data_IF_358834450611
#
_entry.id   IF_358834450611
#
_cell.length_a   1.000
_cell.length_b   1.000
_cell.length_c   1.000
_cell.angle_alpha   90.00
_cell.angle_beta   90.00
_cell.angle_gamma   90.00
#
_symmetry.space_group_name_H-M   'P 1'
#
loop_
_entity.id
_entity.type
_entity.pdbx_description
1 polymer ?
#
# COMPACT_ATOMS: atom_id res chain seq x y z
N UNK A 1 16.11 7.64 19.95
CA UNK A 1 14.82 7.69 20.04
C UNK A 1 14.28 6.08 19.43
N UNK A 2 12.89 5.64 19.66
CA UNK A 2 12.75 4.57 18.76
C UNK A 2 12.24 4.37 17.45
N UNK A 3 12.11 3.77 16.71
CA UNK A 3 12.14 3.69 15.40
C UNK A 3 10.65 4.26 14.77
N UNK A 4 9.77 3.98 15.17
CA UNK A 4 8.47 4.31 14.97
C UNK A 4 8.74 6.28 15.02
N UNK A 5 9.18 6.74 16.23
CA UNK A 5 9.10 7.89 16.68
C UNK A 5 9.93 8.67 15.74
N UNK A 6 11.12 7.94 14.98
CA UNK A 6 11.86 8.49 14.07
C UNK A 6 10.92 9.07 12.80
N UNK A 7 10.46 7.54 12.20
CA UNK A 7 9.33 7.55 11.03
C UNK A 7 8.41 9.15 10.80
N UNK A 8 7.34 9.09 12.65
CA UNK A 8 6.68 10.17 12.57
C UNK A 8 7.30 11.65 12.60
N UNK A 9 8.58 11.47 13.17
CA UNK A 9 8.57 13.00 13.10
C UNK A 9 9.51 13.05 11.27
N UNK A 10 9.72 12.49 10.59
CA UNK A 10 10.16 12.47 9.58
C UNK A 10 8.86 12.62 8.52
N UNK A 11 7.29 11.94 8.79
CA UNK A 11 6.51 12.04 7.92
C UNK A 11 6.06 13.54 8.64
N UNK A 12 6.14 13.75 9.73
CA UNK A 12 5.37 15.40 9.88
C UNK A 12 5.50 16.69 9.58
N UNK A 13 7.71 16.22 9.02
CA UNK A 13 8.20 17.72 8.00
C UNK A 13 7.81 17.20 6.41
N UNK A 14 7.08 15.83 6.11
CA UNK A 14 7.68 15.32 4.53
C UNK A 14 6.31 15.44 4.29
N UNK A 15 5.55 15.19 4.83
CA UNK A 15 3.92 15.20 4.00
C UNK A 15 2.94 15.83 4.74
N UNK A 16 1.65 16.77 4.26
CA UNK A 16 0.68 17.27 4.87
C UNK A 16 0.05 16.68 5.76
N UNK A 17 -0.48 17.38 7.03
CA UNK A 17 -1.30 16.62 8.44
C UNK A 17 -2.30 15.55 7.94
N UNK A 18 -2.81 15.73 6.94
CA UNK A 18 -3.94 14.92 6.00
C UNK A 18 -3.53 13.65 6.01
N UNK A 19 -2.38 13.55 5.35
CA UNK A 19 -1.51 12.36 4.94
C UNK A 19 -1.09 11.78 6.18
N UNK A 20 -0.43 12.48 6.96
CA UNK A 20 -0.03 11.74 8.80
C UNK A 20 -1.42 10.86 8.97
N UNK A 21 -2.43 11.52 8.92
CA UNK A 21 -3.65 10.95 9.35
C UNK A 21 -4.23 9.67 8.98
N UNK A 22 -4.03 9.98 7.72
CA UNK A 22 -4.24 8.43 6.41
C UNK A 22 -3.33 7.39 7.13
N UNK A 23 -1.67 7.70 6.94
CA UNK A 23 -0.90 7.16 7.32
C UNK A 23 -1.01 6.05 8.97
N UNK A 24 -1.22 7.13 10.08
CA UNK A 24 -1.78 6.88 10.89
C UNK A 24 -3.10 5.18 11.04
N UNK A 25 -4.20 5.74 10.38
CA UNK A 25 -5.15 4.97 10.13
C UNK A 25 -4.36 3.87 8.91
N UNK A 26 -3.99 3.74 8.66
CA UNK A 26 -3.21 2.58 7.83
C UNK A 26 -2.63 1.87 9.04
N UNK A 27 -1.43 2.25 9.63
CA UNK A 27 -0.68 1.81 10.66
C UNK A 27 -1.77 0.84 11.82
N UNK A 28 -3.39 1.73 12.18
CA UNK A 28 -4.13 1.08 13.07
C UNK A 28 -4.77 0.19 12.13
N UNK A 29 -5.73 -0.01 11.01
CA UNK A 29 -6.15 -1.14 10.34
C UNK A 29 -5.33 -1.86 9.85
N UNK A 30 -4.29 -1.94 10.02
CA UNK A 30 -2.90 -3.14 9.97
C UNK A 30 -2.92 -3.77 10.57
N UNK A 31 -2.84 -3.02 11.89
CA UNK A 31 -3.13 -4.18 13.37
C UNK A 31 -4.27 -4.74 13.27
N UNK A 32 -5.01 -4.31 13.54
CA UNK A 32 -6.45 -5.21 13.52
C UNK A 32 -6.82 -6.30 12.35
N UNK A 33 -6.71 -5.65 11.32
CA UNK A 33 -6.49 -7.13 10.45
C UNK A 33 -5.60 -7.99 10.38
N UNK A 34 -3.89 -7.74 10.99
CA UNK A 34 -3.32 -8.54 11.37
C UNK A 34 -3.42 -9.80 12.36
N UNK A 35 -3.87 -8.99 13.49
CA UNK A 35 -4.40 -9.28 15.00
C UNK A 35 -6.03 -10.59 14.49
N UNK A 36 -6.81 -9.90 13.48
CA UNK A 36 -7.97 -10.85 13.31
C UNK A 36 -7.31 -11.73 12.53
N UNK A 37 -6.25 -11.78 11.80
CA UNK A 37 -5.87 -13.25 10.54
C UNK A 37 -4.78 -13.52 10.96
N UNK A 38 -4.33 -13.66 12.22
CA UNK A 38 -3.45 -14.31 13.25
C UNK A 38 -2.08 -14.32 12.85
N UNK A 39 -1.74 -12.99 11.74
CA UNK A 39 -0.49 -12.48 11.63
C UNK A 39 0.24 -11.46 12.58
N UNK A 40 1.60 -11.13 12.33
CA UNK A 40 2.45 -9.96 13.06
C UNK A 40 2.03 -9.21 13.50
N UNK A 41 1.49 -8.66 14.25
CA UNK A 41 0.56 -6.85 14.26
C UNK A 41 1.89 -5.98 14.04
N UNK A 42 3.00 -6.51 14.76
CA UNK A 42 3.77 -5.34 14.70
C UNK A 42 4.58 -5.25 13.39
N UNK A 43 4.85 -6.43 12.97
CA UNK A 43 5.34 -6.47 11.44
C UNK A 43 4.30 -5.45 10.14
N UNK A 44 3.00 -5.55 10.51
CA UNK A 44 1.80 -5.13 9.41
C UNK A 44 1.89 -3.41 10.07
N UNK A 45 1.68 -3.13 11.18
CA UNK A 45 2.19 -1.79 11.85
C UNK A 45 3.28 -0.91 11.09
N UNK A 46 4.52 -1.83 11.21
CA UNK A 46 5.74 -1.41 10.60
C UNK A 46 5.39 -0.98 9.44
N UNK A 47 4.61 -2.07 8.38
CA UNK A 47 4.69 -1.65 7.06
C UNK A 47 4.09 -0.45 6.66
N UNK A 48 2.14 -0.76 7.60
CA UNK A 48 1.47 0.51 7.45
C UNK A 48 1.89 2.18 7.38
N UNK A 49 2.47 1.85 8.69
CA UNK A 49 3.56 3.13 9.30
C UNK A 49 4.55 3.68 7.71
N UNK A 50 5.22 3.09 6.94
CA UNK A 50 5.85 3.55 5.95
C UNK A 50 5.73 3.02 4.73
N UNK A 51 4.09 2.77 4.52
CA UNK A 51 3.88 3.05 2.85
C UNK A 51 3.66 3.76 2.30
N UNK A 52 3.39 5.19 2.57
CA UNK A 52 3.59 6.01 2.19
C UNK A 52 4.77 6.99 2.19
N UNK A 53 6.30 6.86 2.20
CA UNK A 53 7.19 7.57 2.87
C UNK A 53 7.34 8.78 1.99
N UNK A 54 7.39 8.20 0.43
CA UNK A 54 8.16 9.10 -0.83
C UNK A 54 6.77 9.42 -1.55
N UNK A 55 5.24 9.76 -0.65
CA UNK A 55 4.37 9.75 -1.30
C UNK A 55 4.24 11.16 -1.68
N UNK A 56 4.91 12.40 -1.24
CA UNK A 56 4.97 13.97 -1.74
C UNK A 56 6.51 14.18 -2.23
N UNK A 57 7.23 12.72 -2.71
CA UNK A 57 8.94 13.78 -3.55
C UNK A 57 8.14 13.57 -4.67
N UNK A 58 9.06 14.65 -5.15
CA UNK A 58 8.48 15.39 -6.68
C UNK A 58 8.76 14.08 -7.39
N UNK A 59 7.46 14.01 -8.93
CA UNK A 59 7.32 13.22 -9.84
C UNK A 59 8.73 12.29 -10.33
N UNK A 60 10.30 13.77 -10.69
CA UNK A 60 10.96 13.80 -11.27
C UNK A 60 12.20 12.97 -10.37
N UNK A 61 11.88 13.29 -9.18
CA UNK A 61 12.96 12.44 -7.82
C UNK A 61 12.26 10.90 -7.57
N UNK A 62 10.97 10.67 -8.01
CA UNK A 62 10.39 9.52 -8.11
C UNK A 62 11.25 8.70 -8.98
N UNK A 63 11.22 9.06 -9.92
CA UNK A 63 12.20 8.35 -11.60
C UNK A 63 13.07 8.31 -11.51
N UNK A 64 14.23 9.44 -11.16
CA UNK A 64 15.35 8.95 -10.91
C UNK A 64 15.74 8.42 -9.64
N UNK A 65 15.53 8.58 -8.55
CA UNK A 65 15.37 6.83 -7.48
C UNK A 65 15.26 5.70 -8.27
N UNK A 66 14.23 5.29 -8.54
CA UNK A 66 13.65 4.41 -9.13
C UNK A 66 14.69 3.56 -10.24
N UNK A 67 15.10 4.33 -11.41
CA UNK A 67 16.24 3.99 -12.18
C UNK A 67 17.66 3.66 -11.70
N UNK A 68 18.31 4.75 -10.45
CA UNK A 68 19.50 4.46 -10.34
C UNK A 68 19.44 3.79 -8.93
N UNK A 69 18.36 2.79 -8.19
CA UNK A 69 17.92 1.70 -7.91
C UNK A 69 17.99 0.51 -8.87
N UNK A 70 17.77 0.41 -9.86
CA UNK A 70 17.63 -0.44 -11.14
C UNK A 70 16.32 -1.46 -11.20
N UNK A 71 15.25 -0.18 -10.75
CA UNK A 71 13.66 -0.71 -10.36
C UNK A 71 13.35 -0.86 -12.41
N UNK A 72 12.99 -1.58 -12.30
CA UNK A 72 11.97 -1.93 -13.84
C UNK A 72 10.96 -0.31 -13.56
N UNK A 73 11.03 0.46 -14.58
CA UNK A 73 10.31 1.61 -14.85
C UNK A 73 9.27 1.71 -16.44
N UNK A 74 8.24 0.96 -16.23
CA UNK A 74 7.58 0.33 -17.20
C UNK A 74 7.02 2.43 -18.11
N UNK A 75 6.10 1.85 -19.19
CA UNK A 75 5.48 3.12 -19.60
C UNK A 75 4.54 3.87 -19.29
N UNK A 76 3.71 2.90 -18.50
CA UNK A 76 2.74 3.90 -17.48
C UNK A 76 3.52 4.29 -16.33
N UNK A 77 4.66 4.08 -15.35
CA UNK A 77 5.12 4.50 -14.63
C UNK A 77 6.25 5.96 -14.86
N UNK A 78 6.52 5.56 -16.37
CA UNK A 78 7.29 6.71 -17.03
C UNK A 78 6.61 7.92 -17.49
N UNK A 79 5.25 7.40 -17.56
CA UNK A 79 4.50 8.93 -18.13
C UNK A 79 3.70 9.58 -16.68
N UNK A 80 3.90 8.73 -15.96
CA UNK A 80 3.02 8.77 -14.63
C UNK A 80 4.19 8.49 -13.33
N UNK A 81 5.17 9.09 -12.92
CA UNK A 81 6.13 9.01 -12.27
C UNK A 81 5.56 8.83 -10.26
N UNK A 82 4.83 9.59 -10.31
CA UNK A 82 3.95 9.81 -9.02
C UNK A 82 3.36 8.18 -8.83
N UNK A 83 3.54 7.65 -9.73
CA UNK A 83 2.88 5.74 -8.95
C UNK A 83 4.24 5.15 -8.70
N UNK A 84 5.13 5.32 -8.75
CA UNK A 84 6.38 4.60 -8.25
C UNK A 84 7.18 5.25 -6.65
N UNK A 85 5.95 6.03 -6.05
CA UNK A 85 6.04 6.32 -4.53
C UNK A 85 6.01 5.01 -3.84
N UNK A 86 5.15 3.73 -3.98
CA UNK A 86 5.33 2.49 -3.09
C UNK A 86 6.71 2.40 -2.84
N UNK A 87 7.38 1.75 -4.77
CA UNK A 87 8.57 1.10 -4.96
C UNK A 87 9.47 2.02 -4.03
N UNK A 88 9.61 3.77 -4.43
CA UNK A 88 10.48 4.35 -3.88
C UNK A 88 10.64 4.31 -2.03
N UNK A 89 9.24 4.25 -1.48
CA UNK A 89 8.86 4.32 -0.35
C UNK A 89 9.83 3.06 0.28
N UNK A 90 9.52 2.09 -0.22
CA UNK A 90 10.48 0.32 -0.03
C UNK A 90 12.22 0.79 0.41
N UNK A 91 12.62 1.90 -0.50
CA UNK A 91 13.56 2.40 -0.78
C UNK A 91 14.31 3.32 0.53
N UNK A 92 13.19 4.11 0.62
CA UNK A 92 13.74 4.87 1.65
C UNK A 92 13.29 4.47 2.89
N UNK A 93 12.83 3.54 3.36
CA UNK A 93 12.53 2.81 4.68
C UNK A 93 13.84 1.96 5.00
N UNK A 94 14.33 1.02 3.54
CA UNK A 94 15.19 0.51 3.59
C UNK A 94 16.95 1.38 4.26
N UNK A 95 17.03 2.63 3.24
CA UNK A 95 18.24 3.20 3.52
C UNK A 95 18.03 4.23 4.16
N UNK A 96 17.06 4.61 4.78
CA UNK A 96 16.78 5.82 6.05
C UNK A 96 16.53 5.50 7.34
N UNK A 97 15.94 4.06 7.57
CA UNK A 97 15.08 3.45 8.24
C UNK A 97 15.75 2.60 8.64
N UNK A 98 16.53 2.16 8.54
CA UNK A 98 17.16 0.49 7.99
C UNK A 98 16.06 -0.62 7.78
N UNK A 99 15.38 -0.65 7.68
CA UNK A 99 13.88 -1.53 7.64
C UNK A 99 14.84 -2.86 6.60
N UNK A 100 14.89 -3.84 7.00
CA UNK A 100 15.59 -5.05 6.15
C UNK A 100 14.80 -6.24 5.71
N UNK A 101 13.59 -6.11 6.87
CA UNK A 101 12.53 -7.50 6.65
C UNK A 101 11.94 -7.18 5.18
N UNK A 102 11.98 -8.67 4.39
CA UNK A 102 11.68 -8.65 3.23
C UNK A 102 10.04 -8.42 3.27
N UNK A 103 9.26 -8.96 4.00
CA UNK A 103 7.94 -8.91 4.09
C UNK A 103 7.32 -7.53 3.84
N UNK A 104 7.93 -6.82 5.04
CA UNK A 104 7.86 -5.05 5.04
C UNK A 104 7.76 -4.21 3.69
N UNK A 105 9.23 -4.68 3.41
CA UNK A 105 9.65 -3.75 2.20
C UNK A 105 8.77 -4.28 0.74
N UNK A 106 8.13 -5.81 1.03
CA UNK A 106 7.50 -6.18 0.00
C UNK A 106 6.10 -5.82 -0.18
N UNK A 107 5.68 -5.30 1.13
CA UNK A 107 4.45 -4.86 1.54
C UNK A 107 4.39 -3.46 0.96
N UNK A 108 5.53 -2.57 1.25
CA UNK A 108 5.81 -1.17 0.91
C UNK A 108 5.67 -0.96 -0.34
N UNK A 109 6.36 -2.11 -1.27
CA UNK A 109 6.42 -1.67 -2.95
C UNK A 109 5.28 -2.09 -3.16
N UNK A 110 4.44 -3.16 -3.30
CA UNK A 110 3.12 -3.24 -4.01
C UNK A 110 1.81 -2.30 -3.41
N UNK A 111 2.40 -1.69 -2.10
CA UNK A 111 0.57 -1.39 -1.60
C UNK A 111 0.06 -0.66 -3.09
N UNK A 112 0.91 0.08 -3.69
CA UNK A 112 -0.38 0.65 -5.20
C UNK A 112 -1.38 -0.07 -5.80
N UNK A 113 -0.18 -1.10 -6.14
CA UNK A 113 -1.17 -1.97 -7.53
C UNK A 113 -0.85 -3.89 -7.47
N UNK A 114 -0.29 -4.26 -5.87
CA UNK A 114 -0.33 -5.04 -5.61
C UNK A 114 0.40 -5.95 -6.45
N UNK A 115 0.99 -7.01 -6.13
CA UNK A 115 1.24 -7.95 -7.53
C UNK A 115 0.24 -9.76 -6.93
N UNK A 116 0.63 -10.33 -7.90
CA UNK A 116 -0.07 -11.64 -7.75
C UNK A 116 1.28 -12.23 -6.60
N UNK A 117 0.67 -13.42 -5.80
CA UNK A 117 1.71 -14.06 -4.92
C UNK A 117 2.09 -12.79 -3.98
N UNK A 118 1.28 -12.15 -3.36
CA UNK A 118 1.38 -11.01 -2.09
C UNK A 118 1.34 -12.26 -0.99
N UNK A 119 2.49 -11.97 0.02
CA UNK A 119 2.20 -12.69 1.06
C UNK A 119 1.31 -11.72 2.05
N UNK A 120 1.02 -12.37 3.15
CA UNK A 120 -0.53 -11.95 4.11
C UNK A 120 -0.14 -10.42 4.43
N UNK A 121 0.96 -9.83 4.70
CA UNK A 121 0.97 -8.34 5.36
C UNK A 121 1.17 -7.44 4.21
N UNK A 122 1.68 -8.13 2.94
CA UNK A 122 1.22 -7.22 2.07
C UNK A 122 0.25 -6.85 1.52
N UNK A 123 -0.85 -8.19 1.41
CA UNK A 123 -2.44 -7.75 1.54
C UNK A 123 -2.92 -7.25 2.11
N UNK A 124 -2.96 -7.14 3.37
CA UNK A 124 -2.89 -6.25 4.83
C UNK A 124 -2.76 -5.07 4.37
N UNK A 125 -1.55 -4.72 4.17
CA UNK A 125 -1.13 -3.25 3.76
C UNK A 125 -1.63 -2.48 2.44
N UNK A 126 -2.11 -3.27 1.03
CA UNK A 126 -2.72 -2.98 0.07
C UNK A 126 -4.18 -2.57 0.60
N UNK A 127 -4.62 -3.70 1.23
CA UNK A 127 -6.23 -3.57 1.91
C UNK A 127 -6.49 -2.45 2.53
N UNK A 128 -5.88 -2.27 3.54
CA UNK A 128 -5.72 -1.08 4.72
C UNK A 128 -5.98 0.34 3.88
N UNK A 129 -4.13 0.73 2.75
CA UNK A 129 -4.33 2.05 2.29
C UNK A 129 -5.94 2.37 1.75
N UNK A 130 -6.42 1.42 0.81
CA UNK A 130 -7.48 1.53 0.45
C UNK A 130 -8.75 1.85 1.83
N UNK A 131 -8.73 0.91 2.83
CA UNK A 131 -10.24 0.86 3.62
C UNK A 131 -9.86 1.54 5.21
N UNK A 132 -8.47 2.52 5.42
CA UNK A 132 -8.55 2.80 6.74
C UNK A 132 -10.00 3.84 7.05
N UNK A 133 -10.57 4.08 8.19
CA UNK A 133 -11.38 4.73 8.52
C UNK A 133 -11.94 6.01 7.85
N UNK A 134 -10.87 6.99 7.44
CA UNK A 134 -10.58 8.27 7.14
C UNK A 134 -10.78 8.15 5.90
N UNK A 135 -10.80 7.04 5.19
CA UNK A 135 -11.33 7.52 3.80
C UNK A 135 -12.90 7.43 3.65
N UNK A 136 -13.56 7.73 4.89
CA UNK A 136 -15.07 7.37 4.80
C UNK A 136 -15.81 6.60 5.07
N UNK A 137 -17.04 6.55 5.19
CA UNK A 137 -18.41 6.57 6.04
C UNK A 137 -19.42 5.80 5.03
N UNK A 138 -19.24 5.04 4.08
CA UNK A 138 -20.30 4.80 2.93
C UNK A 138 -20.39 3.20 3.06
N UNK A 139 -21.82 2.60 2.43
CA UNK A 139 -22.29 1.36 2.32
C UNK A 139 -21.01 0.98 1.83
N UNK A 140 -20.60 1.05 0.84
CA UNK A 140 -19.51 0.06 0.14
C UNK A 140 -18.70 0.19 0.55
N UNK A 141 -17.87 0.94 1.26
CA UNK A 141 -16.37 1.00 1.86
C UNK A 141 -16.40 0.19 3.34
N UNK A 142 -18.04 0.23 3.90
CA UNK A 142 -18.01 -0.21 5.38
C UNK A 142 -18.58 -1.70 4.72
N UNK A 143 -19.33 -2.33 3.82
CA UNK A 143 -19.09 -3.59 3.11
C UNK A 143 -17.89 -4.11 2.62
N UNK A 144 -16.79 -3.63 2.07
CA UNK A 144 -15.20 -3.56 1.55
C UNK A 144 -14.64 -4.44 2.96
N UNK A 145 -14.43 -3.40 4.03
CA UNK A 145 -14.17 -3.44 5.53
C UNK A 145 -14.45 -4.64 5.90
N UNK A 146 -15.90 -4.98 6.25
CA UNK A 146 -16.28 -6.24 6.34
C UNK A 146 -15.98 -7.77 6.05
N UNK A 147 -15.64 -7.47 4.06
CA UNK A 147 -15.49 -8.66 3.25
C UNK A 147 -13.97 -8.95 3.80
N UNK A 148 -12.76 -7.69 4.23
CA UNK A 148 -11.34 -8.18 4.50
C UNK A 148 -11.55 -8.63 5.88
N UNK A 149 -12.05 -8.59 7.01
CA UNK A 149 -12.32 -8.99 8.43
C UNK A 149 -12.46 -10.51 7.97
N UNK A 150 -13.47 -11.05 7.01
CA UNK A 150 -14.49 -12.42 6.98
C UNK A 150 -13.48 -13.35 5.69
N UNK A 151 -12.61 -12.80 4.75
CA UNK A 151 -11.74 -13.03 3.82
C UNK A 151 -10.77 -12.23 3.42
N UNK A 152 -9.65 -12.19 3.79
CA UNK A 152 -8.22 -11.17 3.20
C UNK A 152 -8.03 -11.36 1.85
N UNK A 153 -8.19 -11.95 1.12
CA UNK A 153 -8.25 -12.42 -0.56
C UNK A 153 -9.54 -11.92 -0.86
N UNK A 154 -10.61 -11.99 -0.37
CA UNK A 154 -11.98 -11.35 -0.87
C UNK A 154 -11.73 -9.69 -0.65
N UNK A 155 -11.17 -9.43 0.08
CA UNK A 155 -10.65 -8.03 0.67
C UNK A 155 -10.02 -7.53 -0.97
N UNK A 156 -9.09 -7.86 -0.56
CA UNK A 156 -8.11 -7.73 -1.94
C UNK A 156 -8.68 -7.21 -3.18
N UNK A 157 -9.57 -8.50 -3.57
CA UNK A 157 -10.30 -8.84 -5.00
C UNK A 157 -11.07 -7.48 -4.79
N UNK A 158 -11.69 -6.99 -3.87
CA UNK A 158 -12.95 -5.85 -3.95
C UNK A 158 -12.29 -4.57 -4.19
N UNK A 159 -11.01 -4.36 -3.31
CA UNK A 159 -9.90 -3.26 -3.40
C UNK A 159 -9.77 -2.80 -5.03
N UNK A 160 -9.23 -3.97 -5.46
CA UNK A 160 -9.08 -3.76 -7.06
C UNK A 160 -10.32 -3.48 -7.74
N UNK A 161 -11.51 -4.12 -8.06
CA UNK A 161 -12.48 -3.88 -8.25
C UNK A 161 -12.86 -2.46 -8.27
N UNK A 162 -13.19 -2.08 -6.88
CA UNK A 162 -13.51 -0.47 -6.91
C UNK A 162 -12.24 0.50 -7.73
N UNK A 163 -11.01 -0.12 -7.37
CA UNK A 163 -9.94 0.97 -8.00
C UNK A 163 -10.09 0.79 -9.44
N UNK A 164 -10.71 -0.65 -10.16
CA UNK A 164 -10.59 -0.41 -11.55
C UNK A 164 -12.06 0.33 -11.89
N UNK A 165 -12.89 0.29 -11.40
CA UNK A 165 -14.59 0.68 -11.78
C UNK A 165 -14.01 1.95 -12.06
N UNK A 166 -12.95 2.49 -10.99
CA UNK A 166 -12.95 4.44 -10.91
C UNK A 166 -12.03 4.41 -12.30
N UNK A 167 -10.99 4.01 -12.40
CA UNK A 167 -10.38 4.28 -13.59
C UNK A 167 -10.91 4.20 -14.90
N UNK A 168 -11.68 2.80 -14.77
CA UNK A 168 -12.25 3.06 -16.46
C UNK A 168 -13.45 3.78 -16.41
N UNK A 169 -13.82 4.59 -15.38
CA UNK A 169 -15.10 5.32 -14.85
C UNK A 169 -14.35 6.99 -15.72
N UNK A 170 -13.35 7.15 -15.34
CA UNK A 170 -12.14 8.45 -15.07
C UNK A 170 -11.48 8.05 -16.69
N UNK A 171 -11.41 6.98 -17.43
CA UNK A 171 -10.65 7.21 -18.64
C UNK A 171 -9.17 7.15 -18.46
N UNK A 172 -8.55 6.64 -17.23
CA UNK A 172 -7.41 6.45 -16.94
C UNK A 172 -6.83 5.40 -17.25
N UNK A 173 -5.38 5.54 -17.88
CA UNK A 173 -4.59 3.94 -17.90
C UNK A 173 -4.56 3.23 -16.57
N UNK A 174 -5.07 1.45 -17.08
CA UNK A 174 -5.24 0.62 -15.63
C UNK A 174 -3.78 -0.28 -15.91
N UNK A 175 -2.88 -0.04 -14.46
CA UNK A 175 -1.98 -0.88 -15.18
C UNK A 175 -1.71 -2.31 -15.14
N UNK A 176 -1.50 -3.13 -15.91
CA UNK A 176 -1.67 -4.40 -15.92
C UNK A 176 -1.41 -5.45 -14.51
N UNK A 177 -0.65 -5.20 -13.68
CA UNK A 177 -0.10 -5.75 -12.87
C UNK A 177 -1.93 -5.32 -11.19
N UNK A 178 -2.25 -4.20 -12.18
CA UNK A 178 -3.61 -4.34 -11.01
C UNK A 178 -4.27 -5.36 -11.26
N UNK A 179 -4.86 -5.95 -12.57
CA UNK A 179 -5.76 -6.75 -13.14
C UNK A 179 -5.06 -8.16 -13.28
N UNK A 180 -3.57 -7.92 -13.02
CA UNK A 180 -3.31 -9.86 -12.10
C UNK A 180 -3.15 -9.81 -10.83
N UNK A 181 -3.02 -8.85 -9.91
CA UNK A 181 -3.45 -9.04 -8.53
C UNK A 181 -5.08 -9.18 -8.78
N UNK A 182 -5.58 -8.46 -9.41
CA UNK A 182 -7.45 -8.74 -8.86
C UNK A 182 -7.82 -10.30 -8.91
N UNK A 183 -6.96 -10.62 -10.52
CA UNK A 183 -7.48 -12.27 -10.86
C UNK A 183 -6.58 -13.10 -10.07
N UNK A 184 -5.40 -13.11 -9.07
CA UNK A 184 -4.44 -13.56 -8.65
C UNK A 184 -5.59 -14.04 -7.36
N UNK A 185 -6.56 -12.96 -6.63
CA UNK A 185 -7.14 -12.77 -5.52
C UNK A 185 -8.56 -13.50 -5.94
N UNK A 186 -9.60 -13.09 -6.66
CA UNK A 186 -10.43 -13.92 -7.10
C UNK A 186 -10.04 -15.64 -7.06
N UNK A 187 -8.84 -15.81 -7.59
CA UNK A 187 -8.70 -17.62 -7.30
C UNK A 187 -8.38 -17.80 -6.10
N UNK A 188 -7.75 -16.82 -5.13
CA UNK A 188 -7.40 -17.39 -3.76
C UNK A 188 -8.65 -17.18 -2.89
N UNK A 189 -9.66 -16.38 -3.29
CA UNK A 189 -10.72 -16.75 -2.28
C UNK A 189 -11.38 -17.75 -2.17
N UNK A 190 -11.30 -18.94 -3.21
CA UNK A 190 -12.03 -19.49 -3.43
C UNK A 190 -11.37 -21.43 -3.42
N UNK A 191 -10.09 -20.76 -2.61
CA UNK A 191 -9.13 -22.06 -1.86
C UNK A 191 -9.71 -22.38 -0.86
#
# INVERSE_FOLDING_TARGET
>A
MQLRDRVLTWLENSVPRERVQHILGVEAMCADLARHHGYSVETARLAGLTHDLAKFFDPRDLLVRATAAGLEVDAICAERPHLLHADVSALVARDEFGITEPQVLDAIANHTFGRPEMGPICCIVFAADKLEPHRGDTPELDNMRRTCFANLYRGVRYVCDYSLKYLVKTSRPIHPRSVATRNWALKRERA
#
